data_IF_973519115657
#
_entry.id   IF_973519115657
#
_cell.length_a   1.000
_cell.length_b   1.000
_cell.length_c   1.000
_cell.angle_alpha   90.00
_cell.angle_beta   90.00
_cell.angle_gamma   90.00
#
_symmetry.space_group_name_H-M   'P 1'
#
loop_
_entity.id
_entity.type
_entity.pdbx_description
1 polymer ?
#
# COMPACT_ATOMS: atom_id res chain seq x y z
N UNK A 1 -27.05 -19.28 60.81
CA UNK A 1 -25.48 -19.43 60.51
C UNK A 1 -24.79 -17.79 59.91
N UNK A 2 -24.42 -17.16 60.74
CA UNK A 2 -24.10 -15.88 60.68
C UNK A 2 -22.73 -16.26 60.35
N UNK A 3 -22.63 -15.13 58.95
CA UNK A 3 -21.64 -15.11 57.95
C UNK A 3 -20.93 -14.27 58.43
N UNK A 4 -19.56 -14.46 58.59
CA UNK A 4 -18.42 -13.55 59.37
C UNK A 4 -18.17 -12.00 58.72
N UNK A 5 -18.17 -10.99 59.29
CA UNK A 5 -17.59 -9.85 58.73
C UNK A 5 -16.64 -9.79 58.25
N UNK A 6 -15.18 -10.68 58.58
CA UNK A 6 -14.38 -10.98 57.82
C UNK A 6 -14.31 -11.86 56.33
N UNK A 7 -15.32 -12.62 56.06
CA UNK A 7 -15.44 -13.61 54.96
C UNK A 7 -16.48 -12.86 53.90
N UNK A 8 -17.71 -11.85 54.46
CA UNK A 8 -17.81 -10.36 53.89
C UNK A 8 -16.83 -9.54 53.00
N UNK A 9 -15.95 -9.20 53.57
CA UNK A 9 -15.03 -8.30 53.26
C UNK A 9 -13.95 -9.10 52.20
N UNK A 10 -13.36 -10.33 52.36
CA UNK A 10 -12.70 -10.94 51.45
C UNK A 10 -13.20 -11.10 50.08
N UNK A 11 -14.61 -11.39 50.27
CA UNK A 11 -15.24 -11.63 48.87
C UNK A 11 -15.20 -9.90 48.05
N UNK A 12 -16.05 -9.45 48.98
CA UNK A 12 -15.66 -7.85 48.14
C UNK A 12 -14.51 -7.46 47.89
N UNK A 13 -13.55 -8.04 48.66
CA UNK A 13 -11.78 -7.23 47.79
C UNK A 13 -11.77 -8.37 46.82
N UNK A 14 -11.72 -9.57 46.71
CA UNK A 14 -11.96 -10.63 45.40
C UNK A 14 -13.24 -10.29 44.31
N UNK A 15 -14.07 -9.89 44.56
CA UNK A 15 -15.16 -8.93 43.46
C UNK A 15 -14.14 -7.68 43.12
N UNK A 16 -13.60 -6.69 43.68
CA UNK A 16 -13.34 -5.84 43.64
C UNK A 16 -11.95 -6.21 42.70
N UNK A 17 -11.07 -6.84 42.74
CA UNK A 17 -9.85 -7.61 41.91
C UNK A 17 -10.28 -8.12 40.44
N UNK A 18 -11.63 -8.82 40.65
CA UNK A 18 -12.45 -9.50 39.13
C UNK A 18 -12.54 -8.49 38.31
N UNK A 19 -12.94 -7.01 38.46
CA UNK A 19 -13.05 -6.04 37.86
C UNK A 19 -11.53 -5.50 37.04
N UNK A 20 -10.57 -5.87 37.20
CA UNK A 20 -9.26 -5.71 36.73
C UNK A 20 -9.15 -6.40 35.23
N UNK A 21 -8.95 -5.93 34.76
CA UNK A 21 -8.00 -6.23 33.21
C UNK A 21 -9.13 -7.40 32.21
N UNK A 22 -9.82 -6.49 31.47
CA UNK A 22 -10.26 -6.68 30.05
C UNK A 22 -9.51 -5.34 29.72
N UNK A 23 -8.41 -5.28 29.98
CA UNK A 23 -7.31 -4.24 29.22
C UNK A 23 -7.90 -4.46 27.87
N UNK A 24 -9.16 -3.73 27.31
CA UNK A 24 -9.04 -3.74 25.64
C UNK A 24 -7.71 -3.70 24.72
N UNK A 25 -7.86 -4.75 24.49
CA UNK A 25 -6.22 -4.54 23.64
C UNK A 25 -6.95 -3.60 22.26
N UNK A 26 -5.86 -2.28 22.31
CA UNK A 26 -6.09 -1.98 21.36
C UNK A 26 -5.57 -2.15 20.38
N UNK A 27 -6.74 -1.96 19.25
CA UNK A 27 -6.86 -2.13 17.77
C UNK A 27 -5.69 -1.76 17.30
N UNK A 28 -5.19 -2.43 16.40
CA UNK A 28 -4.16 -1.80 15.95
C UNK A 28 -4.31 -1.28 14.51
N UNK A 29 -3.51 0.02 14.36
CA UNK A 29 -3.82 0.49 12.88
C UNK A 29 -3.07 -0.25 11.95
N UNK A 30 -3.52 0.02 10.95
CA UNK A 30 -2.49 -0.52 9.52
C UNK A 30 -2.73 0.12 8.33
N UNK A 31 -1.67 0.32 7.52
CA UNK A 31 -1.21 0.68 6.55
C UNK A 31 -0.64 -0.10 5.89
N UNK A 32 -1.23 -0.26 4.76
CA UNK A 32 -1.30 -1.41 3.35
C UNK A 32 -0.58 -0.32 2.42
N UNK A 33 0.17 -0.82 1.99
CA UNK A 33 1.24 0.04 0.84
C UNK A 33 1.45 -0.98 -0.15
N UNK A 34 1.07 -1.03 -2.13
CA UNK A 34 0.66 -1.89 -2.47
C UNK A 34 1.99 -0.51 -3.75
N UNK A 35 3.35 -1.46 -4.75
CA UNK A 35 3.78 -0.55 -5.23
C UNK A 35 3.28 -0.80 -6.66
N UNK A 36 3.55 -0.60 -8.07
CA UNK A 36 2.96 -0.31 -9.36
C UNK A 36 4.02 -1.07 -10.41
N UNK A 37 3.97 -2.14 -10.55
CA UNK A 37 5.08 -2.33 -11.48
C UNK A 37 6.90 -2.25 -11.45
N UNK A 38 6.77 -3.37 -10.39
CA UNK A 38 7.89 -3.12 -9.58
C UNK A 38 8.39 -4.77 -8.83
N UNK A 39 9.55 -5.22 -9.09
CA UNK A 39 10.07 -6.42 -9.04
C UNK A 39 10.56 -6.72 -7.74
N UNK A 40 11.22 -7.91 -6.63
CA UNK A 40 11.74 -7.90 -6.04
C UNK A 40 13.41 -7.72 -6.22
N UNK A 41 13.69 -8.23 -7.09
CA UNK A 41 15.16 -7.79 -7.80
C UNK A 41 15.40 -5.92 -7.68
N UNK A 42 14.46 -4.76 -7.54
CA UNK A 42 14.37 -3.97 -6.95
C UNK A 42 14.48 -3.32 -6.01
N UNK A 43 14.84 -4.36 -4.79
CA UNK A 43 14.76 -4.13 -3.43
C UNK A 43 15.92 -4.50 -3.00
N UNK A 44 16.84 -3.60 -2.08
CA UNK A 44 18.10 -3.64 -2.11
C UNK A 44 17.91 -4.83 -0.35
N UNK A 45 17.07 -4.99 0.53
CA UNK A 45 17.07 -5.73 1.09
C UNK A 45 16.75 -7.75 0.68
N UNK A 46 16.21 -7.36 -0.77
CA UNK A 46 16.79 -8.88 -1.42
C UNK A 46 17.74 -9.08 -1.92
N UNK A 47 18.71 -8.25 -1.81
CA UNK A 47 20.00 -8.15 -2.66
C UNK A 47 20.48 -7.76 -3.38
N UNK A 48 19.55 -6.45 -4.33
CA UNK A 48 20.03 -5.75 -5.22
C UNK A 48 20.93 -4.67 -4.82
N UNK A 49 21.86 -4.36 -6.09
CA UNK A 49 22.93 -3.50 -5.73
C UNK A 49 22.60 -2.39 -6.74
N UNK A 50 21.56 -2.43 -7.76
CA UNK A 50 21.31 -0.86 -8.77
C UNK A 50 20.25 -0.17 -8.13
N UNK A 51 19.68 -0.87 -6.84
CA UNK A 51 18.80 0.04 -6.44
C UNK A 51 18.64 0.46 -4.48
N UNK A 52 18.43 1.12 -4.30
CA UNK A 52 18.85 1.70 -3.04
C UNK A 52 17.72 1.79 -1.97
N UNK A 53 17.14 1.23 -1.02
CA UNK A 53 15.51 1.48 -0.44
C UNK A 53 15.95 1.49 0.91
N UNK A 54 16.61 2.21 1.20
CA UNK A 54 16.65 2.18 2.95
C UNK A 54 15.83 2.27 3.72
N UNK A 55 14.38 2.85 3.59
CA UNK A 55 13.47 3.06 4.54
C UNK A 55 12.68 1.32 4.47
N UNK A 56 12.71 1.00 2.97
CA UNK A 56 12.15 -0.78 3.16
C UNK A 56 12.86 -1.73 3.66
N UNK A 57 14.28 -1.52 3.86
CA UNK A 57 15.09 -2.57 4.38
C UNK A 57 15.20 -2.26 5.58
N UNK A 58 14.71 -1.51 6.35
CA UNK A 58 14.60 -1.05 7.62
C UNK A 58 13.39 -1.83 8.40
N UNK A 59 12.23 -1.64 7.53
CA UNK A 59 11.43 -2.05 7.84
C UNK A 59 11.65 -3.75 7.93
N UNK A 60 11.80 -3.90 6.83
CA UNK A 60 12.50 -5.95 6.92
C UNK A 60 13.02 -6.21 7.43
N UNK A 61 14.35 -5.71 8.03
CA UNK A 61 15.01 -5.86 8.84
C UNK A 61 14.55 -6.03 10.65
N UNK A 62 13.35 -5.19 10.61
CA UNK A 62 12.51 -4.88 12.16
C UNK A 62 11.18 -5.85 11.73
N UNK A 63 10.62 -6.50 10.42
CA UNK A 63 9.99 -7.10 10.65
C UNK A 63 9.91 -8.69 9.97
N UNK A 64 9.20 -8.51 8.94
CA UNK A 64 8.81 -9.94 8.22
C UNK A 64 9.04 -9.79 6.87
N UNK A 65 10.11 -10.72 6.01
CA UNK A 65 10.05 -10.31 4.61
C UNK A 65 9.91 -11.43 4.45
N UNK A 66 8.88 -11.73 2.80
CA UNK A 66 8.61 -12.97 2.49
C UNK A 66 9.51 -13.35 1.19
N UNK A 67 10.42 -14.01 1.16
CA UNK A 67 11.21 -14.95 -0.08
C UNK A 67 10.61 -15.46 -1.09
N UNK A 68 8.83 -15.84 -0.65
CA UNK A 68 8.13 -16.33 -0.97
C UNK A 68 6.75 -15.97 -1.33
N UNK A 69 6.24 -14.68 -2.14
CA UNK A 69 5.02 -14.22 -1.58
C UNK A 69 4.94 -13.68 -3.66
N UNK A 70 3.52 -14.30 -4.25
CA UNK A 70 3.52 -14.13 -5.63
C UNK A 70 2.15 -13.29 -5.64
N UNK A 71 2.00 -12.64 -7.06
CA UNK A 71 1.02 -11.66 -7.26
C UNK A 71 0.60 -12.42 -9.13
N UNK A 72 -0.70 -11.84 -9.42
CA UNK A 72 -0.48 -11.99 -10.73
C UNK A 72 0.36 -10.77 -11.74
N UNK A 73 0.18 -11.47 -13.17
CA UNK A 73 0.90 -10.85 -13.94
C UNK A 73 0.78 -9.59 -13.94
N UNK A 74 -0.76 -8.69 -13.34
CA UNK A 74 -1.35 -7.63 -13.93
C UNK A 74 -1.66 -6.70 -12.93
N UNK A 75 -1.64 -5.46 -13.30
CA UNK A 75 -2.21 -4.80 -12.12
C UNK A 75 -4.04 -4.49 -11.63
N UNK A 76 -5.04 -4.87 -12.28
CA UNK A 76 -5.90 -4.95 -11.99
C UNK A 76 -6.83 -6.36 -11.39
N UNK A 77 -5.86 -7.73 -11.52
CA UNK A 77 -6.35 -8.73 -11.34
C UNK A 77 -5.86 -9.20 -9.83
N UNK A 78 -4.37 -8.98 -9.70
CA UNK A 78 -3.57 -8.59 -8.42
C UNK A 78 -4.45 -7.40 -7.14
N UNK A 79 -5.18 -6.48 -7.54
CA UNK A 79 -5.71 -5.41 -6.53
C UNK A 79 -7.09 -6.24 -6.57
N UNK A 80 -7.84 -6.83 -7.34
CA UNK A 80 -9.13 -7.30 -6.96
C UNK A 80 -8.94 -8.71 -6.25
N UNK A 81 -7.90 -9.54 -6.27
CA UNK A 81 -7.43 -10.53 -5.68
C UNK A 81 -6.62 -10.15 -3.82
N UNK A 82 -5.73 -9.20 -3.81
CA UNK A 82 -5.89 -8.43 -3.05
C UNK A 82 -7.01 -7.74 -1.76
N UNK A 83 -8.02 -6.85 -2.71
CA UNK A 83 -9.18 -6.42 -1.61
C UNK A 83 -9.98 -7.10 -1.63
N UNK A 84 -10.55 -8.81 -2.46
CA UNK A 84 -11.04 -9.67 -2.20
C UNK A 84 -10.85 -10.76 -0.77
N UNK A 85 -9.52 -10.92 -0.65
CA UNK A 85 -9.05 -11.72 -0.12
C UNK A 85 -8.83 -13.49 -1.28
N UNK A 86 -9.57 -13.22 -2.25
CA UNK A 86 -9.77 -14.09 -3.04
C UNK A 86 -9.15 -14.44 -4.55
N UNK A 87 -8.89 -15.89 -5.11
CA UNK A 87 -8.18 -16.06 -5.98
C UNK A 87 -8.73 -15.24 -7.28
N UNK A 88 -8.36 -15.15 -8.77
CA UNK A 88 -9.24 -14.43 -9.28
C UNK A 88 -9.83 -15.68 -10.63
N UNK A 89 -9.34 -16.81 -10.43
CA UNK A 89 -10.00 -18.10 -11.07
C UNK A 89 -11.40 -17.66 -10.68
N UNK A 90 -12.08 -16.77 -9.32
CA UNK A 90 -13.38 -17.04 -9.01
C UNK A 90 -14.20 -15.82 -9.04
N UNK A 91 -13.59 -14.50 -9.43
CA UNK A 91 -14.06 -13.12 -8.90
C UNK A 91 -13.32 -12.42 -10.00
N UNK A 92 -12.16 -12.55 -10.74
CA UNK A 92 -11.65 -11.75 -12.03
C UNK A 92 -12.88 -11.79 -13.22
N UNK A 93 -13.35 -10.55 -13.40
CA UNK A 93 -14.29 -10.38 -14.54
C UNK A 93 -13.69 -9.64 -15.96
N UNK A 94 -13.15 -8.28 -15.81
CA UNK A 94 -12.21 -7.73 -17.14
C UNK A 94 -11.28 -7.10 -16.01
N UNK A 95 -10.30 -5.78 -17.35
CA UNK A 95 -9.51 -5.19 -16.93
C UNK A 95 -9.82 -4.01 -16.64
N UNK A 96 -9.10 -3.23 -15.35
CA UNK A 96 -9.55 -2.11 -14.83
C UNK A 96 -11.18 -1.78 -14.06
N UNK A 97 -11.86 -3.48 -13.97
CA UNK A 97 -13.20 -2.90 -12.88
C UNK A 97 -13.35 -4.39 -11.69
N UNK A 98 -14.20 -4.12 -10.53
CA UNK A 98 -13.81 -4.52 -9.67
C UNK A 98 -15.12 -5.58 -9.71
N UNK A 99 -15.21 -6.53 -9.17
CA UNK A 99 -16.46 -7.52 -9.14
C UNK A 99 -17.37 -6.97 -8.86
N UNK A 100 -18.78 -7.29 -9.43
CA UNK A 100 -19.90 -6.42 -8.45
C UNK A 100 -20.37 -7.42 -7.54
N UNK A 101 -20.75 -7.08 -6.45
CA UNK A 101 -21.29 -7.86 -5.08
C UNK A 101 -20.12 -8.56 -4.05
N UNK A 102 -18.52 -8.36 -4.59
CA UNK A 102 -17.64 -8.70 -3.70
C UNK A 102 -17.54 -7.68 -2.75
N UNK A 103 -17.25 -8.20 -1.69
CA UNK A 103 -16.76 -7.32 -0.22
C UNK A 103 -15.34 -7.13 -0.06
N UNK A 104 -15.33 -6.57 0.50
CA UNK A 104 -13.76 -5.51 -0.09
C UNK A 104 -13.12 -5.94 1.95
N UNK A 105 -11.70 -6.01 1.72
CA UNK A 105 -10.99 -5.58 3.58
C UNK A 105 -11.27 -4.83 3.80
N UNK A 106 -11.65 -3.39 3.29
CA UNK A 106 -11.79 -1.52 3.76
C UNK A 106 -13.34 -1.69 4.48
N UNK A 107 -14.39 -2.83 3.77
CA UNK A 107 -15.60 -3.18 4.11
C UNK A 107 -15.87 -3.56 5.66
N UNK A 108 -14.74 -4.48 5.55
CA UNK A 108 -14.55 -5.49 6.54
C UNK A 108 -13.97 -4.31 7.99
N UNK A 109 -12.66 -4.07 7.56
CA UNK A 109 -12.33 -2.79 8.82
C UNK A 109 -13.58 -1.79 8.98
N UNK A 110 -14.33 -0.84 8.33
CA UNK A 110 -14.61 -0.02 8.88
C UNK A 110 -16.37 -0.82 9.33
N UNK A 111 -16.60 -1.93 8.96
CA UNK A 111 -17.44 -2.45 9.81
C UNK A 111 -17.32 -3.00 11.33
N UNK A 112 -16.08 -2.50 11.58
CA UNK A 112 -15.20 -2.85 12.83
C UNK A 112 -14.84 -1.34 13.50
N UNK A 113 -15.35 -0.47 12.93
CA UNK A 113 -15.23 0.50 13.34
C UNK A 113 -13.84 1.43 13.01
N UNK A 114 -13.23 1.20 12.30
CA UNK A 114 -12.03 1.62 11.63
C UNK A 114 -12.14 2.82 10.86
N UNK A 115 -11.62 4.27 11.24
CA UNK A 115 -11.74 5.13 9.97
C UNK A 115 -10.67 4.33 8.92
N UNK A 116 -11.12 4.54 7.58
CA UNK A 116 -10.33 4.02 6.28
C UNK A 116 -10.26 5.02 5.28
N UNK A 117 -8.99 5.19 4.45
CA UNK A 117 -8.72 5.66 3.45
C UNK A 117 -7.91 4.98 2.87
N UNK A 118 -8.08 5.58 1.36
CA UNK A 118 -7.52 4.63 0.15
C UNK A 118 -6.99 6.44 -0.93
N UNK A 119 -5.56 6.49 -1.13
CA UNK A 119 -4.89 6.84 -1.97
C UNK A 119 -3.94 6.43 -2.61
N UNK A 120 -4.00 6.98 -4.19
CA UNK A 120 -3.21 6.08 -5.23
C UNK A 120 -4.31 5.71 -6.66
N UNK A 121 -3.28 5.05 -7.10
CA UNK A 121 -4.01 4.11 -8.32
C UNK A 121 -4.89 3.59 -8.13
N UNK A 122 -6.63 3.71 -8.57
CA UNK A 122 -7.42 3.46 -8.07
C UNK A 122 -7.39 1.67 -9.17
N UNK A 123 -8.06 2.16 -10.63
CA UNK A 123 -8.26 1.04 -11.67
C UNK A 123 -8.96 0.05 -11.25
N UNK A 124 -9.87 0.35 -10.61
CA UNK A 124 -11.50 -0.85 -10.55
C UNK A 124 -12.77 -0.32 -10.68
N UNK A 125 -12.67 0.98 -11.43
CA UNK A 125 -13.96 1.45 -11.66
C UNK A 125 -13.67 2.03 -13.33
N UNK A 126 -14.96 1.79 -14.28
CA UNK A 126 -14.92 2.52 -15.28
C UNK A 126 -15.94 3.20 -15.81
N UNK A 127 -16.31 3.79 -16.36
CA UNK A 127 -17.28 4.75 -17.13
C UNK A 127 -18.43 3.98 -16.49
N UNK A 128 -18.64 2.42 -16.73
CA UNK A 128 -19.75 1.97 -17.40
C UNK A 128 -20.17 0.77 -15.78
N UNK A 129 -18.68 0.22 -15.35
CA UNK A 129 -19.00 -0.50 -14.43
C UNK A 129 -17.85 -0.37 -13.60
N UNK A 130 -17.89 -1.03 -12.32
CA UNK A 130 -16.70 -1.40 -10.99
C UNK A 130 -17.05 -1.15 -10.18
N UNK A 131 -16.48 -0.34 -9.36
CA UNK A 131 -16.59 0.02 -7.69
C UNK A 131 -16.09 1.11 -7.65
N UNK A 132 -16.90 2.55 -6.68
CA UNK A 132 -15.78 3.58 -6.76
C UNK A 132 -15.52 3.17 -5.33
N UNK A 133 -13.97 3.96 -4.83
CA UNK A 133 -13.47 4.32 -3.44
C UNK A 133 -14.37 3.81 -2.30
N UNK A 134 -15.50 4.62 -2.24
CA UNK A 134 -16.46 4.88 -1.19
C UNK A 134 -17.45 3.46 -1.08
N UNK A 135 -18.04 2.98 -2.00
CA UNK A 135 -18.74 1.96 -2.33
C UNK A 135 -17.86 0.32 -1.53
N UNK A 136 -16.56 0.58 -2.00
CA UNK A 136 -15.49 -0.53 -1.58
C UNK A 136 -15.66 -0.18 -0.19
N UNK A 137 -16.04 1.09 0.97
CA UNK A 137 -15.93 0.46 2.06
C UNK A 137 -15.04 2.30 3.02
N UNK A 138 -14.49 2.55 2.05
CA UNK A 138 -12.99 3.96 2.13
C UNK A 138 -13.95 5.06 2.37
N UNK A 139 -13.77 5.59 3.58
CA UNK A 139 -14.32 7.11 4.32
C UNK A 139 -13.54 7.98 3.35
N UNK A 140 -12.75 7.81 3.15
CA UNK A 140 -11.87 9.41 2.55
C UNK A 140 -10.81 8.51 1.20
N UNK A 141 -10.85 9.58 0.08
CA UNK A 141 -9.83 9.03 -1.31
C UNK A 141 -9.37 10.12 -1.83
N UNK A 142 -8.19 9.78 -2.29
CA UNK A 142 -7.31 10.78 -2.94
C UNK A 142 -6.83 9.98 -4.05
N UNK A 143 -7.56 9.11 -5.02
CA UNK A 143 -6.86 8.51 -6.29
C UNK A 143 -6.88 8.99 -7.39
N UNK A 144 -6.03 8.15 -8.32
CA UNK A 144 -5.79 8.39 -9.72
C UNK A 144 -6.25 7.37 -10.64
N UNK A 145 -6.82 7.11 -11.88
CA UNK A 145 -7.28 6.03 -12.70
C UNK A 145 -8.78 5.76 -12.05
N UNK A 146 -9.25 6.94 -12.24
CA UNK A 146 -10.74 6.15 -12.31
C UNK A 146 -11.47 7.78 -12.99
N UNK A 147 -12.55 7.44 -13.42
CA UNK A 147 -13.42 8.21 -14.44
C UNK A 147 -13.40 9.56 -13.72
N UNK A 148 -13.25 10.79 -14.80
CA UNK A 148 -12.98 12.37 -14.65
C UNK A 148 -11.75 12.78 -14.62
N UNK A 149 -10.82 11.73 -13.89
CA UNK A 149 -9.37 11.62 -13.71
C UNK A 149 -8.79 12.02 -15.30
N UNK A 150 -7.76 12.95 -15.73
CA UNK A 150 -6.93 12.52 -16.56
C UNK A 150 -5.54 11.82 -16.43
N UNK A 151 -5.15 11.10 -17.73
CA UNK A 151 -4.07 10.21 -17.60
C UNK A 151 -2.73 10.94 -16.33
N UNK A 152 -2.46 11.88 -16.49
CA UNK A 152 -1.48 12.99 -15.74
C UNK A 152 -1.59 12.51 -14.34
N UNK A 153 -0.04 11.21 -14.09
CA UNK A 153 -0.39 11.14 -12.41
C UNK A 153 0.90 11.22 -11.93
N UNK A 154 1.75 11.68 -12.48
CA UNK A 154 3.40 12.81 -11.63
C UNK A 154 3.10 13.59 -11.43
N UNK A 155 4.07 14.51 -12.91
CA UNK A 155 3.80 15.95 -12.61
C UNK A 155 2.88 16.24 -13.21
N UNK A 156 1.99 17.64 -12.63
CA UNK A 156 0.40 18.25 -12.66
C UNK A 156 -0.50 17.21 -12.73
N UNK A 157 -0.63 16.46 -11.78
CA UNK A 157 -1.41 15.37 -11.32
C UNK A 157 -3.05 16.01 -11.62
N UNK A 158 -3.75 14.71 -12.31
CA UNK A 158 -5.28 14.95 -12.05
C UNK A 158 -5.79 13.84 -11.13
N UNK A 159 -6.13 14.35 -10.11
CA UNK A 159 -6.39 13.30 -8.58
C UNK A 159 -7.93 13.52 -8.47
N UNK A 160 -8.35 12.92 -8.13
CA UNK A 160 -9.93 12.56 -7.33
C UNK A 160 -9.75 12.44 -5.51
N UNK A 161 -9.94 13.83 -5.39
CA UNK A 161 -10.33 14.22 -3.48
C UNK A 161 -11.58 13.66 -3.36
N UNK A 162 -12.22 12.65 -2.45
CA UNK A 162 -13.37 12.73 -2.29
C UNK A 162 -14.61 12.78 -2.98
N UNK A 163 -14.60 12.37 -3.97
CA UNK A 163 -15.54 12.91 -4.57
C UNK A 163 -15.50 14.29 -5.65
N UNK A 164 -14.19 15.09 -5.56
CA UNK A 164 -13.98 15.88 -6.16
C UNK A 164 -12.49 15.72 -7.49
N UNK A 165 -12.82 15.89 -8.48
CA UNK A 165 -11.90 16.10 -9.03
C UNK A 165 -10.91 17.47 -9.01
N UNK A 166 -9.19 17.04 -8.86
CA UNK A 166 -8.63 18.32 -8.84
C UNK A 166 -7.58 18.15 -9.39
N UNK A 167 -6.83 19.09 -10.44
CA UNK A 167 -5.82 19.21 -11.44
C UNK A 167 -4.76 20.09 -10.65
N UNK A 168 -3.55 19.72 -10.42
CA UNK A 168 -3.24 20.58 -9.37
C UNK A 168 -1.99 21.21 -10.53
N UNK A 169 -1.46 22.11 -10.35
CA UNK A 169 -0.25 23.01 -11.16
C UNK A 169 1.37 21.67 -11.23
N UNK A 170 1.93 22.55 -11.93
CA UNK A 170 2.76 22.01 -12.87
C UNK A 170 3.76 21.72 -11.71
N UNK A 171 4.18 22.71 -10.79
CA UNK A 171 5.18 22.06 -9.45
C UNK A 171 4.66 21.27 -8.64
N UNK A 172 3.55 20.55 -8.90
CA UNK A 172 2.86 19.33 -8.12
C UNK A 172 3.16 17.88 -8.90
N UNK A 173 4.24 17.06 -7.68
CA UNK A 173 4.01 15.54 -8.00
C UNK A 173 3.04 14.80 -7.68
N UNK A 174 2.31 14.03 -8.12
CA UNK A 174 1.23 13.30 -7.67
C UNK A 174 1.51 12.19 -6.64
N UNK A 175 2.45 11.39 -6.38
CA UNK A 175 2.74 10.55 -5.09
C UNK A 175 3.28 11.55 -3.81
N UNK A 176 3.57 13.16 -4.32
CA UNK A 176 3.76 13.72 -3.17
C UNK A 176 2.83 14.29 -2.44
N UNK A 177 1.23 14.54 -3.16
CA UNK A 177 0.30 14.91 -2.69
C UNK A 177 -0.53 13.69 -2.52
N UNK A 178 -0.41 12.69 -2.90
CA UNK A 178 -1.03 11.16 -2.36
C UNK A 178 -0.73 10.97 -1.34
N UNK A 179 0.72 10.61 -0.72
CA UNK A 179 1.59 10.68 0.71
C UNK A 179 0.89 11.48 1.54
N UNK A 180 1.07 12.99 0.97
CA UNK A 180 0.30 14.34 1.79
C UNK A 180 -0.77 14.21 2.51
N UNK A 181 -2.09 13.70 1.46
CA UNK A 181 -3.27 13.05 1.91
C UNK A 181 -3.33 12.13 2.97
N UNK A 182 -2.70 11.22 2.71
CA UNK A 182 -2.60 9.68 3.49
C UNK A 182 -1.99 10.37 5.48
N UNK A 183 -0.73 10.95 4.80
CA UNK A 183 -0.32 12.00 6.48
C UNK A 183 -1.05 12.75 7.42
N UNK A 184 -2.03 13.12 6.16
CA UNK A 184 -3.12 14.11 6.76
C UNK A 184 -4.62 13.36 6.91
N UNK A 185 -4.85 12.62 6.75
CA UNK A 185 -6.00 11.16 7.76
C UNK A 185 -4.55 10.70 8.65
N UNK A 186 -3.84 10.08 8.71
CA UNK A 186 -3.42 9.55 9.82
C UNK A 186 -3.58 10.49 10.90
N UNK A 187 -2.95 11.72 10.92
CA UNK A 187 -2.66 12.65 11.54
C UNK A 187 -4.50 12.58 12.44
N UNK A 188 -5.44 13.34 11.18
CA UNK A 188 -6.99 13.55 11.83
C UNK A 188 -7.45 12.16 12.36
N UNK A 189 -6.72 11.14 12.14
CA UNK A 189 -7.55 9.86 12.91
C UNK A 189 -6.41 9.04 14.18
N UNK A 190 -5.82 10.08 14.55
CA UNK A 190 -4.56 9.86 15.72
C UNK A 190 -5.77 8.28 17.03
N UNK A 191 -6.58 9.33 17.46
CA UNK A 191 -7.24 8.59 18.44
C UNK A 191 -8.06 7.32 18.38
N UNK A 192 -8.39 7.48 16.93
CA UNK A 192 -9.04 5.81 16.64
C UNK A 192 -8.02 4.71 15.67
N UNK A 193 -8.89 3.34 15.83
CA UNK A 193 -8.55 2.94 14.80
C UNK A 193 -8.40 3.05 13.61
N UNK A 194 -6.95 3.18 12.60
CA UNK A 194 -7.25 3.40 10.94
C UNK A 194 -6.59 2.32 10.17
N UNK A 195 -7.47 1.87 8.78
CA UNK A 195 -6.62 1.30 7.65
C UNK A 195 -6.65 2.46 6.84
N UNK A 196 -5.38 2.39 6.19
CA UNK A 196 -4.74 3.26 5.38
C UNK A 196 -4.43 2.91 4.36
N UNK A 197 -4.77 2.48 3.08
CA UNK A 197 -4.60 1.63 1.62
C UNK A 197 -3.54 2.83 0.74
N UNK A 198 -2.71 2.26 0.85
CA UNK A 198 -1.57 3.39 -0.27
C UNK A 198 -1.21 2.13 -1.74
N UNK A 199 -2.25 2.07 -2.46
CA UNK A 199 -1.70 2.01 -3.76
C UNK A 199 -1.42 2.76 -4.49
N UNK A 200 0.40 2.82 -4.64
CA UNK A 200 0.90 3.59 -5.10
C UNK A 200 0.62 3.75 -6.97
N UNK A 201 0.98 5.01 -7.47
CA UNK A 201 1.08 5.15 -9.15
C UNK A 201 2.69 5.11 -9.29
N UNK A 202 3.80 4.61 -8.39
CA UNK A 202 5.11 4.45 -8.22
C UNK A 202 5.70 2.82 -8.24
N UNK A 203 6.41 2.43 -8.99
CA UNK A 203 7.04 3.35 -10.59
C UNK A 203 6.80 3.26 -11.85
N UNK A 204 5.74 2.87 -12.03
CA UNK A 204 5.33 2.41 -13.04
C UNK A 204 5.42 3.70 -14.33
N UNK A 205 5.38 2.91 -15.61
CA UNK A 205 5.71 3.97 -16.42
C UNK A 205 4.15 4.95 -17.08
N UNK A 206 4.78 6.63 -17.38
CA UNK A 206 5.97 6.94 -18.31
C UNK A 206 7.01 6.95 -17.05
N UNK A 207 8.30 6.66 -17.15
CA UNK A 207 9.70 7.06 -16.24
C UNK A 207 10.14 8.62 -16.40
N UNK A 208 9.29 9.30 -15.63
CA UNK A 208 9.44 10.66 -15.30
C UNK A 208 10.48 10.78 -14.33
N UNK A 209 11.90 12.38 -13.96
CA UNK A 209 12.36 12.45 -13.49
C UNK A 209 11.16 12.50 -12.14
N UNK A 210 11.53 12.67 -10.93
CA UNK A 210 11.22 12.58 -9.32
C UNK A 210 11.68 14.16 -8.69
N UNK A 211 10.86 14.79 -8.16
CA UNK A 211 11.25 15.95 -7.54
C UNK A 211 12.59 15.81 -6.90
N UNK A 212 13.00 14.32 -6.39
CA UNK A 212 14.56 14.31 -5.68
C UNK A 212 15.65 13.91 -6.87
N UNK A 213 14.83 13.80 -8.32
CA UNK A 213 16.16 13.47 -9.49
C UNK A 213 16.82 14.46 -9.66
N UNK A 214 17.95 13.86 -9.71
CA UNK A 214 19.35 15.37 -9.95
C UNK A 214 19.43 15.83 -11.39
N UNK A 215 18.65 15.26 -12.14
CA UNK A 215 18.60 15.38 -13.76
C UNK A 215 16.77 15.48 -13.81
N UNK A 216 16.57 16.92 -13.49
CA UNK A 216 14.53 17.35 -13.46
C UNK A 216 14.40 17.08 -15.53
N UNK A 217 15.39 17.39 -16.34
CA UNK A 217 14.96 16.89 -17.71
C UNK A 217 15.50 15.57 -18.41
N UNK A 218 15.55 14.80 -17.62
CA UNK A 218 16.54 13.53 -17.97
C UNK A 218 15.36 12.98 -18.70
N UNK A 219 15.90 12.48 -20.04
CA UNK A 219 14.98 11.40 -21.19
C UNK A 219 15.72 9.97 -20.61
N UNK A 220 16.39 9.73 -20.34
CA UNK A 220 16.90 8.09 -19.86
C UNK A 220 15.33 7.15 -18.87
N UNK A 221 15.30 6.26 -19.65
CA UNK A 221 14.14 5.74 -19.15
C UNK A 221 14.47 4.35 -18.06
N UNK A 222 15.71 4.06 -17.24
CA UNK A 222 16.12 3.22 -16.47
C UNK A 222 16.52 3.93 -15.54
N UNK A 223 17.29 5.15 -15.65
CA UNK A 223 17.70 6.21 -15.14
C UNK A 223 16.35 6.95 -14.03
N UNK A 224 15.56 7.06 -14.94
CA UNK A 224 13.79 7.44 -14.04
C UNK A 224 13.44 6.51 -13.44
N UNK A 225 13.44 5.24 -13.74
CA UNK A 225 13.04 4.29 -12.90
C UNK A 225 13.41 4.18 -11.55
N UNK A 226 15.26 4.29 -11.47
CA UNK A 226 16.02 4.06 -10.50
C UNK A 226 15.66 5.69 -9.70
N UNK A 227 15.57 6.36 -10.09
CA UNK A 227 15.10 7.71 -9.31
C UNK A 227 13.59 7.67 -8.69
N UNK A 228 12.65 6.73 -9.38
CA UNK A 228 11.45 6.85 -9.03
C UNK A 228 11.19 5.41 -8.17
N UNK A 229 12.06 4.56 -7.94
CA UNK A 229 12.02 3.18 -7.16
C UNK A 229 12.73 4.28 -5.60
N UNK A 230 13.79 4.99 -5.67
CA UNK A 230 14.04 5.81 -4.79
C UNK A 230 13.07 6.81 -4.22
N UNK A 231 12.20 7.18 -5.03
CA UNK A 231 11.06 8.06 -4.52
C UNK A 231 9.87 7.26 -4.01
N UNK A 232 9.75 6.19 -4.19
CA UNK A 232 8.71 5.37 -3.77
C UNK A 232 9.49 4.86 -2.11
N UNK A 233 10.31 4.63 -2.00
CA UNK A 233 11.22 4.07 -0.42
C UNK A 233 10.86 5.78 0.44
N UNK A 234 11.35 6.93 -0.45
CA UNK A 234 11.02 8.20 0.41
C UNK A 234 10.12 8.48 0.82
N UNK A 235 8.70 7.97 -0.07
CA UNK A 235 7.25 8.28 0.68
C UNK A 235 6.87 7.53 1.28
N UNK A 236 7.46 5.85 1.92
CA UNK A 236 6.90 5.10 2.22
C UNK A 236 7.61 5.44 3.80
N UNK A 237 9.00 5.91 3.55
CA UNK A 237 9.34 6.87 4.89
C UNK A 237 8.67 7.99 5.32
N UNK A 238 8.25 8.93 4.76
CA UNK A 238 7.59 9.81 4.94
C UNK A 238 6.42 9.52 6.11
N UNK A 239 5.84 8.01 5.61
CA UNK A 239 4.70 7.86 6.44
C UNK A 239 4.92 7.21 7.70
N UNK A 240 5.94 6.43 7.47
CA UNK A 240 6.75 6.22 8.86
C UNK A 240 6.65 7.04 9.73
N UNK A 241 7.69 8.33 9.16
CA UNK A 241 8.72 9.33 10.26
C UNK A 241 7.04 9.79 10.83
N UNK A 242 5.43 10.41 9.61
CA UNK A 242 4.39 10.83 10.40
C UNK A 242 4.06 9.64 11.74
N UNK A 243 4.20 8.42 11.46
CA UNK A 243 3.36 7.61 12.41
C UNK A 243 4.72 7.18 13.82
N UNK A 244 5.85 7.98 13.85
CA UNK A 244 6.76 8.23 14.35
C UNK A 244 6.47 9.45 15.47
N UNK A 245 6.56 10.68 14.69
CA UNK A 245 6.14 11.72 15.15
C UNK A 245 4.49 12.02 15.78
N UNK A 246 3.46 10.77 15.72
CA UNK A 246 2.65 10.66 16.70
C UNK A 246 2.24 10.02 17.51
N UNK A 247 3.16 8.98 17.69
CA UNK A 247 3.61 7.80 18.81
C UNK A 247 2.49 6.68 18.37
N UNK A 248 2.01 6.22 16.87
CA UNK A 248 1.46 5.27 16.65
C UNK A 248 2.16 4.58 16.41
N UNK A 249 3.41 4.48 15.59
CA UNK A 249 4.75 3.37 14.90
C UNK A 249 4.79 2.01 15.45
N UNK A 250 4.42 2.31 17.09
CA UNK A 250 4.23 0.90 17.63
C UNK A 250 3.13 0.05 17.74
N UNK A 251 1.99 0.53 17.50
CA UNK A 251 0.37 0.57 17.59
C UNK A 251 -0.03 -0.08 15.83
N UNK A 252 0.87 0.32 14.98
CA UNK A 252 0.51 -0.08 13.53
C UNK A 252 1.50 -1.33 13.20
N UNK A 253 0.54 -1.79 12.33
CA UNK A 253 1.05 -2.59 10.95
C UNK A 253 0.83 -2.14 9.53
N UNK A 254 2.80 -2.00 9.36
CA UNK A 254 2.81 -1.59 7.90
C UNK A 254 2.95 -2.85 6.89
N UNK A 255 2.45 -2.82 6.04
CA UNK A 255 2.82 -3.65 5.00
C UNK A 255 2.79 -3.43 3.60
N UNK A 256 4.17 -4.21 2.98
CA UNK A 256 4.53 -3.31 1.63
C UNK A 256 5.07 -4.55 1.19
N UNK A 257 4.04 -4.62 0.11
CA UNK A 257 4.06 -5.55 -1.35
C UNK A 257 3.68 -4.31 -2.61
N UNK A 258 4.15 -5.44 -3.80
CA UNK A 258 4.11 -5.11 -5.16
C UNK A 258 2.47 -5.98 -5.83
N UNK A 259 1.86 -4.97 -7.05
CA UNK A 259 1.31 -5.99 -7.44
C UNK A 259 1.80 -6.93 -8.58
N UNK A 260 2.42 -6.57 -9.28
CA UNK A 260 3.56 -7.12 -10.00
C UNK A 260 5.04 -7.33 -10.08
N UNK A 261 5.43 -7.76 -11.28
CA UNK A 261 6.78 -7.40 -11.49
C UNK A 261 7.88 -6.52 -12.86
N UNK A 262 8.18 -6.31 -12.67
CA UNK A 262 9.09 -4.90 -12.96
C UNK A 262 8.63 -5.02 -15.08
N UNK A 263 8.18 -3.61 -15.50
CA UNK A 263 8.23 -3.38 -16.73
C UNK A 263 9.06 -4.09 -17.66
N UNK A 264 9.09 -4.74 -18.74
CA UNK A 264 9.74 -5.40 -20.05
C UNK A 264 10.18 -4.57 -21.04
N UNK A 265 10.02 -3.00 -20.63
CA UNK A 265 11.31 -2.20 -21.32
C UNK A 265 12.24 -1.68 -20.44
N UNK A 266 12.73 -2.39 -19.44
CA UNK A 266 13.72 -1.80 -19.11
C UNK A 266 14.58 -2.96 -18.80
N UNK A 267 16.11 -2.90 -18.99
CA UNK A 267 17.09 -3.55 -18.33
C UNK A 267 17.75 -3.50 -17.15
N UNK A 268 17.65 -4.61 -16.00
CA UNK A 268 17.89 -4.53 -14.90
C UNK A 268 19.58 -5.01 -14.52
N UNK A 269 19.64 -4.95 -13.86
CA UNK A 269 21.27 -5.82 -13.18
C UNK A 269 20.04 -6.56 -12.33
N UNK A 270 19.88 -8.20 -13.12
CA UNK A 270 19.65 -8.86 -11.69
C UNK A 270 20.69 -10.13 -11.34
N UNK A 271 21.02 -9.88 -10.14
CA UNK A 271 21.53 -10.20 -9.13
C UNK A 271 23.14 -10.57 -10.14
N UNK A 272 23.36 -9.33 -10.69
CA UNK A 272 24.52 -9.97 -11.54
C UNK A 272 24.79 -10.06 -12.54
N UNK A 273 23.55 -10.42 -13.01
CA UNK A 273 23.31 -10.33 -14.78
C UNK A 273 22.23 -9.82 -15.13
N UNK A 274 22.50 -9.25 -16.32
CA UNK A 274 21.12 -8.27 -16.98
C UNK A 274 20.40 -9.08 -17.86
N UNK A 275 19.02 -8.31 -17.28
CA UNK A 275 17.81 -9.08 -17.98
C UNK A 275 17.01 -7.75 -18.19
N UNK A 276 16.16 -8.48 -18.92
CA UNK A 276 14.91 -7.45 -18.90
C UNK A 276 14.19 -7.98 -18.33
N UNK A 277 12.92 -6.89 -17.32
CA UNK A 277 12.21 -6.41 -16.51
C UNK A 277 11.01 -7.86 -17.38
N UNK A 278 10.09 -8.28 -16.10
CA UNK A 278 9.24 -9.46 -16.03
C UNK A 278 7.98 -9.16 -15.40
N UNK A 279 6.81 -8.74 -15.58
CA UNK A 279 5.84 -8.75 -14.71
C UNK A 279 5.29 -9.38 -13.98
N UNK A 280 5.37 -10.27 -14.75
CA UNK A 280 5.57 -12.26 -13.66
C UNK A 280 6.63 -12.47 -12.36
N UNK A 281 7.77 -11.33 -12.62
CA UNK A 281 8.30 -11.41 -11.69
C UNK A 281 7.90 -11.10 -10.46
N UNK A 282 7.90 -12.07 -9.23
CA UNK A 282 6.97 -10.97 -7.72
C UNK A 282 8.25 -10.53 -6.80
N UNK A 283 8.23 -12.42 -6.52
CA UNK A 283 8.95 -12.77 -5.12
C UNK A 283 9.71 -14.13 -5.20
N UNK A 284 9.24 -14.39 -5.96
CA UNK A 284 10.25 -15.45 -6.12
C UNK A 284 11.99 -15.43 -6.92
N UNK A 285 12.72 -16.30 -6.13
CA UNK A 285 13.52 -16.22 -6.81
C UNK A 285 14.42 -17.83 -7.23
N UNK A 286 13.16 -18.24 -7.06
CA UNK A 286 13.22 -20.22 -7.06
C UNK A 286 12.64 -20.92 -8.27
N UNK A 287 12.16 -19.72 -9.17
CA UNK A 287 11.84 -21.11 -10.24
C UNK A 287 12.66 -20.48 -11.90
N UNK A 288 13.86 -19.67 -11.36
CA UNK A 288 15.17 -19.45 -12.16
C UNK A 288 15.88 -21.16 -12.65
N UNK A 289 15.63 -22.11 -12.54
CA UNK A 289 15.49 -23.22 -13.02
C UNK A 289 14.84 -24.05 -14.05
N UNK A 290 13.77 -23.80 -14.47
CA UNK A 290 12.66 -23.96 -15.15
C UNK A 290 12.37 -23.22 -16.37
N UNK A 291 13.33 -22.56 -16.86
CA UNK A 291 13.22 -22.29 -18.10
C UNK A 291 12.02 -22.51 -18.99
N UNK A 292 11.38 -21.69 -19.02
CA UNK A 292 10.01 -21.91 -19.88
C UNK A 292 10.06 -20.58 -20.74
N UNK A 293 10.49 -20.96 -22.05
CA UNK A 293 10.62 -19.65 -22.69
C UNK A 293 9.39 -19.40 -23.21
N UNK A 294 7.87 -18.57 -23.13
CA UNK A 294 6.48 -18.74 -24.00
C UNK A 294 7.10 -17.74 -25.12
#
# INVERSE_FOLDING_TARGET
MSINKVTILFLAVLLQTASVIQAESKKLNVVLIMADDVGYECFSAYGSKEFSTPRLDALAAKGMRFDHCHSTPLCTPSRVNLMTGKSNVFNYVDFGVFPKGEPTFAYHFKAQGYATAVAGKWQLLTTQTGISPKEAGFDRHCVWNIPGTERRRYWKPSLMHDGKVINHGEEKYGSTVIADYLIDFIKTNKDKPFLAYYPMNLPHNPFDPTPRSKDPKSKNAKRNFIDMVAYMDHCVGRIEDALIELGLRENTLMIFTADNGTNSSLTLDFFGTQRRGCLLYTSDAADEGLGVDL
#
